data_IF_737158498616
#
_entry.id   IF_737158498616
#
_cell.length_a   1.000
_cell.length_b   1.000
_cell.length_c   1.000
_cell.angle_alpha   90.00
_cell.angle_beta   90.00
_cell.angle_gamma   90.00
#
_symmetry.space_group_name_H-M   'P 1'
#
loop_
_entity.id
_entity.type
_entity.pdbx_description
1 polymer ?
#
# COMPACT_ATOMS: atom_id res chain seq x y z
N UNK A 1 -23.47 -13.07 -4.04
CA UNK A 1 -22.05 -11.97 -4.07
C UNK A 1 -21.68 -12.07 -5.48
N UNK A 2 -22.05 -11.09 -6.15
CA UNK A 2 -20.98 -11.24 -7.51
C UNK A 2 -19.51 -11.15 -7.12
N UNK A 3 -18.58 -11.66 -7.52
CA UNK A 3 -17.18 -11.60 -7.78
C UNK A 3 -16.70 -10.54 -9.26
N UNK A 4 -15.79 -9.68 -9.09
CA UNK A 4 -15.04 -8.94 -9.94
C UNK A 4 -14.02 -10.04 -10.23
N UNK A 5 -13.71 -10.50 -11.67
CA UNK A 5 -12.20 -11.02 -11.77
C UNK A 5 -11.23 -9.82 -12.05
N UNK A 6 -10.11 -10.11 -11.52
CA UNK A 6 -9.40 -9.31 -11.89
C UNK A 6 -9.06 -8.42 -10.17
N UNK A 7 -9.85 -8.13 -9.56
CA UNK A 7 -10.17 -7.57 -8.65
C UNK A 7 -9.43 -7.78 -7.44
N UNK A 8 -8.28 -8.36 -6.88
CA UNK A 8 -7.80 -8.47 -5.98
C UNK A 8 -7.67 -7.56 -4.41
N UNK A 9 -7.35 -7.26 -3.45
CA UNK A 9 -7.36 -6.75 -3.05
C UNK A 9 -7.16 -5.19 -2.52
N UNK A 10 -5.47 -4.87 -3.40
CA UNK A 10 -5.24 -4.03 -4.26
C UNK A 10 -6.14 -2.97 -4.76
N UNK A 11 -6.86 -3.38 -5.62
CA UNK A 11 -8.09 -3.36 -6.58
C UNK A 11 -9.04 -2.49 -5.99
N UNK A 12 -9.96 -3.22 -4.89
CA UNK A 12 -10.73 -3.12 -4.07
C UNK A 12 -9.74 -2.06 -3.05
N UNK A 13 -9.30 -1.86 -1.96
CA UNK A 13 -8.77 -0.80 -1.60
C UNK A 13 -8.65 0.37 -2.41
N UNK A 14 -8.13 0.17 -3.57
CA UNK A 14 -7.93 1.86 -4.45
C UNK A 14 -9.17 2.45 -4.73
N UNK A 15 -10.19 1.45 -5.09
CA UNK A 15 -11.29 1.38 -5.59
C UNK A 15 -12.61 2.29 -4.68
N UNK A 16 -12.40 1.55 -3.30
CA UNK A 16 -12.96 2.42 -2.00
C UNK A 16 -12.38 3.39 -1.61
N UNK A 17 -11.26 4.08 -2.53
CA UNK A 17 -10.71 5.28 -1.50
C UNK A 17 -10.89 6.04 -2.27
N UNK A 18 -10.90 5.54 -3.81
CA UNK A 18 -10.96 6.69 -4.96
C UNK A 18 -12.95 7.33 -4.87
N UNK A 19 -13.62 5.76 -4.18
CA UNK A 19 -14.91 6.39 -4.04
C UNK A 19 -15.67 7.39 -3.09
N UNK A 20 -14.58 7.45 -1.78
CA UNK A 20 -14.69 8.22 -0.75
C UNK A 20 -15.68 6.99 0.61
N UNK A 21 -15.31 6.24 0.23
CA UNK A 21 -16.27 4.98 0.94
C UNK A 21 -15.08 4.79 2.03
N UNK A 22 -13.93 4.73 2.14
CA UNK A 22 -13.05 4.54 3.54
C UNK A 22 -11.97 4.88 2.96
N UNK A 23 -11.30 6.06 3.77
CA UNK A 23 -10.10 6.73 3.46
C UNK A 23 -8.85 6.08 4.58
N UNK A 24 -9.06 5.21 5.39
CA UNK A 24 -8.42 4.46 6.19
C UNK A 24 -8.01 3.14 5.15
N UNK A 25 -7.90 3.13 3.75
CA UNK A 25 -7.08 1.78 3.69
C UNK A 25 -6.04 2.09 2.74
N UNK A 26 -5.23 0.59 2.97
CA UNK A 26 -3.46 1.06 2.33
C UNK A 26 -4.08 0.93 0.35
N UNK A 27 -2.99 1.65 -0.22
CA UNK A 27 -2.93 0.62 -1.70
C UNK A 27 -1.86 0.66 -2.09
N UNK A 28 -1.57 -1.42 -1.13
CA UNK A 28 -0.12 -1.56 -1.38
C UNK A 28 -0.13 -1.95 -2.73
N UNK A 29 0.69 -1.05 -4.20
CA UNK A 29 1.50 -1.20 -5.03
C UNK A 29 2.94 -0.83 -4.76
N UNK A 30 3.65 -1.02 -5.77
CA UNK A 30 5.15 -1.22 -5.92
C UNK A 30 5.91 -0.19 -5.16
N UNK A 31 5.49 1.12 -5.46
CA UNK A 31 5.95 1.98 -4.33
C UNK A 31 5.77 1.69 -2.75
N UNK A 32 4.45 1.44 -2.39
CA UNK A 32 4.43 1.64 -0.93
C UNK A 32 5.60 0.40 -0.76
N UNK A 33 5.33 -1.08 -1.18
CA UNK A 33 6.11 -1.83 -1.00
C UNK A 33 7.45 -2.20 -0.68
N UNK A 34 8.29 -1.45 -1.57
CA UNK A 34 9.39 -1.03 -2.02
C UNK A 34 9.54 0.19 -0.47
N UNK A 35 8.70 0.76 -0.12
CA UNK A 35 9.03 1.67 0.68
C UNK A 35 9.53 1.13 2.11
N UNK A 36 8.35 -0.25 2.33
CA UNK A 36 7.99 -0.85 3.43
C UNK A 36 9.50 -1.80 3.72
N UNK A 37 9.88 -2.54 2.18
CA UNK A 37 11.17 -2.84 2.25
C UNK A 37 12.49 -2.18 3.14
N UNK A 38 12.29 -0.72 2.31
CA UNK A 38 13.28 -0.18 2.75
C UNK A 38 13.09 0.64 4.61
N UNK A 39 11.94 0.87 5.24
CA UNK A 39 11.46 1.06 6.00
C UNK A 39 11.70 0.51 7.32
N UNK A 40 11.46 -0.97 6.62
CA UNK A 40 11.07 -2.19 7.91
C UNK A 40 11.76 -3.25 7.73
N UNK A 41 12.81 -3.29 6.57
CA UNK A 41 13.22 -4.91 5.81
C UNK A 41 12.15 -5.38 5.68
N UNK A 42 10.65 -4.97 5.28
CA UNK A 42 9.95 -6.20 4.60
C UNK A 42 9.94 -7.33 3.47
N UNK A 43 10.52 -8.04 3.19
CA UNK A 43 10.90 -8.29 1.72
C UNK A 43 9.56 -9.74 1.32
N UNK A 44 8.70 -8.95 0.07
CA UNK A 44 7.72 -10.19 0.18
C UNK A 44 7.97 -10.37 -1.13
N UNK A 45 7.30 -12.01 -1.50
CA UNK A 45 7.29 -12.30 -3.10
C UNK A 45 5.82 -11.63 -3.75
N UNK A 46 5.28 -11.21 -4.74
CA UNK A 46 4.65 -10.25 -5.09
C UNK A 46 3.47 -11.61 -5.18
N UNK A 47 3.77 -12.97 -5.83
CA UNK A 47 3.13 -13.98 -5.84
C UNK A 47 1.68 -14.37 -4.22
N UNK A 48 2.53 -13.72 -3.30
CA UNK A 48 1.66 -13.64 -2.08
C UNK A 48 0.63 -12.66 -1.61
N UNK A 49 0.77 -11.45 -1.92
CA UNK A 49 0.12 -10.26 -2.53
C UNK A 49 -1.41 -10.68 -2.51
N UNK A 50 -1.80 -11.54 -3.24
CA UNK A 50 -3.09 -11.92 -4.10
C UNK A 50 -4.36 -12.20 -2.25
N UNK A 51 -3.24 -12.72 -1.58
CA UNK A 51 -4.18 -13.36 -0.22
C UNK A 51 -4.30 -12.05 0.48
N UNK A 52 -5.70 -12.24 1.09
CA UNK A 52 -5.97 -10.73 1.61
C UNK A 52 -5.43 -10.92 3.20
N UNK A 53 -5.23 -12.46 4.14
CA UNK A 53 -5.09 -11.80 5.11
C UNK A 53 -2.93 -11.57 5.31
N UNK A 54 -2.50 -11.91 3.84
CA UNK A 54 -1.51 -11.17 4.24
C UNK A 54 -1.03 -9.84 3.59
N UNK A 55 -2.17 -9.39 2.34
CA UNK A 55 -2.57 -8.04 2.58
C UNK A 55 -2.78 -7.20 3.78
N UNK A 56 -3.86 -7.72 4.37
CA UNK A 56 -3.95 -6.62 6.14
C UNK A 56 -2.94 -6.53 6.87
N UNK A 57 -1.89 -8.04 7.25
CA UNK A 57 -0.69 -7.98 7.74
C UNK A 57 0.46 -6.73 7.19
N UNK A 58 -0.09 -6.48 5.82
CA UNK A 58 0.96 -5.62 5.62
C UNK A 58 0.63 -4.46 5.74
N UNK A 59 -0.89 -4.38 5.47
CA UNK A 59 -1.95 -2.65 5.77
C UNK A 59 -1.71 -2.28 7.10
N UNK A 60 -1.74 -3.16 7.85
CA UNK A 60 -1.25 -3.11 9.58
C UNK A 60 0.29 -2.38 9.76
N UNK A 61 0.81 -2.79 9.22
CA UNK A 61 2.66 -2.35 9.57
C UNK A 61 2.42 -1.05 8.68
N UNK A 62 1.46 -0.90 7.67
CA UNK A 62 1.95 0.31 6.59
C UNK A 62 1.04 2.14 7.82
N UNK A 63 -0.41 1.01 8.52
CA UNK A 63 -0.99 1.86 9.49
C UNK A 63 -0.11 2.46 10.79
N UNK A 64 0.84 1.68 10.97
CA UNK A 64 1.80 1.88 12.11
C UNK A 64 2.61 3.13 12.10
N UNK A 65 3.01 2.77 10.41
CA UNK A 65 4.12 4.29 9.76
C UNK A 65 3.57 4.85 9.99
N UNK A 66 1.64 5.13 9.35
CA UNK A 66 0.61 5.86 9.08
C UNK A 66 0.98 6.83 10.39
N UNK A 67 0.53 6.26 11.36
CA UNK A 67 0.32 6.74 12.59
C UNK A 67 1.91 7.23 13.58
N UNK A 68 2.82 6.79 13.23
CA UNK A 68 3.95 7.51 13.64
C UNK A 68 4.37 8.40 13.43
N UNK A 69 3.86 8.94 11.62
CA UNK A 69 4.11 10.22 10.88
C UNK A 69 2.65 11.26 11.48
N UNK A 70 1.47 10.87 12.15
CA UNK A 70 0.46 11.45 12.51
C UNK A 70 -0.04 12.09 11.72
N UNK A 71 -0.53 11.11 10.95
CA UNK A 71 -1.44 11.66 9.20
C UNK A 71 -1.87 10.50 8.87
N UNK A 72 -3.20 10.67 8.33
CA UNK A 72 -3.93 9.60 7.66
C UNK A 72 -3.46 8.73 6.89
N UNK A 73 -3.99 7.43 6.94
CA UNK A 73 -2.89 6.43 5.37
C UNK A 73 -3.50 7.10 4.35
N UNK A 74 -4.24 7.64 3.89
CA UNK A 74 -4.31 8.23 2.32
C UNK A 74 -3.33 9.20 2.55
N UNK A 75 -2.79 10.17 3.11
CA UNK A 75 -1.96 10.93 3.19
C UNK A 75 -0.36 10.45 3.25
N UNK A 76 0.05 9.30 3.61
CA UNK A 76 1.35 8.93 3.48
C UNK A 76 2.09 7.83 2.58
N UNK A 77 0.24 7.48 2.16
CA UNK A 77 0.25 6.73 0.53
C UNK A 77 0.72 7.62 -0.35
N UNK A 78 -0.43 8.54 -0.15
CA UNK A 78 0.57 9.47 -1.40
C UNK A 78 1.83 10.09 -1.11
N UNK A 79 2.27 10.52 -0.17
CA UNK A 79 3.71 11.02 0.42
C UNK A 79 4.67 9.75 -0.09
N UNK A 80 4.30 8.55 0.20
CA UNK A 80 5.63 7.41 -0.03
C UNK A 80 5.31 6.94 -1.76
N UNK A 81 4.04 7.34 -2.31
CA UNK A 81 4.27 7.12 -3.93
C UNK A 81 5.15 7.60 -4.26
N UNK A 82 4.82 9.18 -4.04
CA UNK A 82 5.43 10.44 -4.48
C UNK A 82 6.85 10.19 -4.43
N UNK A 83 7.58 10.09 -3.21
CA UNK A 83 8.99 10.19 -2.95
C UNK A 83 9.22 8.64 -3.23
N UNK A 84 9.05 7.78 -3.39
CA UNK A 84 9.48 6.51 -4.10
C UNK A 84 9.61 6.52 -5.67
N UNK A 85 8.67 7.58 -6.09
CA UNK A 85 8.93 7.41 -7.81
C UNK A 85 9.77 8.44 -8.04
N UNK A 86 9.92 9.42 -7.51
CA UNK A 86 11.58 10.30 -7.72
C UNK A 86 12.61 9.23 -7.05
N UNK A 87 12.54 8.47 -6.17
CA UNK A 87 13.84 7.78 -5.90
C UNK A 87 14.28 7.17 -6.73
N UNK A 88 13.19 5.95 -7.07
CA UNK A 88 13.64 4.81 -7.87
C UNK A 88 13.78 5.69 -9.03
N UNK A 89 13.86 7.03 -9.92
CA UNK A 89 14.22 7.53 -10.83
C UNK A 89 15.58 8.34 -10.95
N UNK A 90 15.86 8.75 -9.54
CA UNK A 90 17.10 9.12 -9.45
C UNK A 90 18.41 8.48 -8.82
N UNK A 91 18.05 7.37 -8.28
CA UNK A 91 18.67 6.26 -7.95
C UNK A 91 19.18 4.94 -8.23
N UNK A 92 18.50 4.76 -9.80
CA UNK A 92 18.67 3.40 -10.36
C UNK A 92 18.26 2.16 -9.31
N UNK A 93 17.49 2.13 -8.23
CA UNK A 93 16.75 1.21 -7.75
C UNK A 93 15.40 0.34 -8.92
#
# INVERSE_FOLDING_TARGET
>A
MQHVWGFGPKQASLFLRRVGYCADLAVLDVHVLDYLQLARGLSLSPSKLGRLSLYEEIENTFREISAEFGHSMGCVDLATWLTMRVAKREAFL
#
